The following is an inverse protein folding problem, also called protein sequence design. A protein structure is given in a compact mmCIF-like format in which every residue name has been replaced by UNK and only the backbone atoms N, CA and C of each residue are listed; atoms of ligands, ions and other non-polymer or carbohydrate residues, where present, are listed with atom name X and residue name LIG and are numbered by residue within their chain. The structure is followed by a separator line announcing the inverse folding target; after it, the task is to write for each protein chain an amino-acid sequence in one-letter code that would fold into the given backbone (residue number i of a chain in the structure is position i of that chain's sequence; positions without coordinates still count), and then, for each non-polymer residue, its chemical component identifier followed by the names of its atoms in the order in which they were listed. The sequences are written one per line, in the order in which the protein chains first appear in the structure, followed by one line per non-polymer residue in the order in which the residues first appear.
data_IF_628645172316
#
_entry.id   IF_628645172316
#
_cell.length_a   1.000
_cell.length_b   1.000
_cell.length_c   1.000
_cell.angle_alpha   90.00
_cell.angle_beta   90.00
_cell.angle_gamma   90.00
#
_symmetry.space_group_name_H-M   'P 1'
#
loop_
_entity.id
_entity.type
_entity.pdbx_description
1 polymer ?
#
# COMPACT_ATOMS: atom_id res chain seq x y z
N UNK A 1 9.62 10.17 -22.76
CA UNK A 1 8.75 11.03 -23.10
C UNK A 1 7.15 10.73 -23.02
N UNK A 2 6.79 11.37 -22.23
CA UNK A 2 5.22 11.09 -21.79
C UNK A 2 4.60 12.25 -22.95
N UNK A 3 4.29 11.72 -23.75
CA UNK A 3 3.42 12.90 -24.88
C UNK A 3 1.91 13.39 -23.93
N UNK A 4 2.25 14.55 -23.45
CA UNK A 4 1.16 15.09 -23.04
C UNK A 4 -0.28 15.10 -23.84
N UNK A 5 -1.22 15.10 -23.63
CA UNK A 5 -2.24 14.90 -24.58
C UNK A 5 -3.32 15.84 -23.83
N UNK A 6 -2.69 16.85 -23.56
CA UNK A 6 -3.85 17.87 -22.80
C UNK A 6 -4.42 18.82 -24.32
N UNK A 7 -5.44 19.27 -24.49
CA UNK A 7 -5.96 19.69 -25.90
C UNK A 7 -5.61 21.17 -25.47
N UNK A 8 -5.07 21.56 -26.79
CA UNK A 8 -4.63 22.74 -26.53
C UNK A 8 -5.55 23.41 -27.80
N UNK A 9 -6.25 24.03 -27.52
CA UNK A 9 -7.37 24.68 -28.01
C UNK A 9 -7.81 26.04 -27.32
N UNK A 10 -8.32 27.36 -28.24
CA UNK A 10 -8.62 28.69 -27.75
C UNK A 10 -10.33 28.41 -27.67
N UNK A 11 -10.52 28.92 -26.73
CA UNK A 11 -12.65 28.99 -26.91
C UNK A 11 -12.40 30.56 -26.89
N UNK A 12 -13.58 31.35 -26.93
CA UNK A 12 -14.31 32.36 -26.97
C UNK A 12 -14.29 33.00 -25.47
N UNK A 13 -13.49 34.20 -25.35
CA UNK A 13 -13.29 34.82 -23.37
C UNK A 13 -14.86 34.42 -22.91
N UNK A 14 -16.04 34.58 -23.34
CA UNK A 14 -17.15 34.10 -22.79
C UNK A 14 -17.48 32.60 -21.77
N UNK A 15 -16.86 32.00 -22.95
CA UNK A 15 -16.83 30.14 -22.64
C UNK A 15 -15.97 29.87 -21.31
N UNK A 16 -14.64 30.58 -21.77
CA UNK A 16 -13.35 30.70 -20.36
C UNK A 16 -13.82 31.07 -19.48
N UNK A 17 -15.12 32.43 -19.49
CA UNK A 17 -15.18 33.32 -17.97
C UNK A 17 -16.13 32.25 -17.53
N UNK A 18 -17.29 31.27 -18.33
CA UNK A 18 -18.23 30.39 -17.91
C UNK A 18 -17.63 28.92 -17.62
N UNK A 19 -16.40 28.93 -18.07
CA UNK A 19 -15.88 27.46 -17.27
C UNK A 19 -15.20 27.92 -15.90
N UNK A 20 -14.69 28.94 -16.00
CA UNK A 20 -14.23 29.43 -14.65
C UNK A 20 -15.19 29.35 -13.25
N UNK A 21 -16.75 30.22 -13.78
CA UNK A 21 -17.80 30.25 -13.05
C UNK A 21 -18.12 28.70 -12.69
N UNK A 22 -18.10 27.94 -13.46
CA UNK A 22 -19.21 26.32 -13.42
C UNK A 22 -17.86 25.82 -11.99
N UNK A 23 -16.49 25.75 -12.21
CA UNK A 23 -15.57 25.00 -11.96
C UNK A 23 -15.69 25.96 -10.26
N UNK A 24 -15.90 27.25 -9.61
CA UNK A 24 -16.02 27.63 -8.66
C UNK A 24 -17.10 27.54 -8.07
N UNK A 25 -18.60 27.34 -8.79
CA UNK A 25 -19.96 26.78 -8.33
C UNK A 25 -19.75 25.37 -7.77
N UNK A 26 -19.27 24.73 -8.55
CA UNK A 26 -18.44 23.07 -8.28
C UNK A 26 -17.87 22.63 -7.08
N UNK A 27 -16.83 23.54 -7.25
CA UNK A 27 -15.77 23.53 -6.14
C UNK A 27 -14.52 22.74 -7.00
N UNK A 28 -14.64 22.52 -8.62
CA UNK A 28 -13.79 21.65 -9.87
C UNK A 28 -12.69 22.51 -9.58
N UNK A 29 -10.97 21.92 -10.39
CA UNK A 29 -10.11 22.52 -10.99
C UNK A 29 -10.32 23.10 -12.68
N UNK A 30 -9.81 23.89 -12.18
CA UNK A 30 -10.06 24.91 -13.14
C UNK A 30 -8.66 24.97 -14.08
N UNK A 31 -8.25 24.22 -15.41
CA UNK A 31 -7.36 24.12 -15.65
C UNK A 31 -7.22 26.08 -16.70
N UNK A 32 -6.77 27.01 -17.15
CA UNK A 32 -6.67 27.62 -17.77
C UNK A 32 -6.27 27.53 -19.44
N UNK A 33 -6.61 28.09 -19.79
CA UNK A 33 -6.40 27.87 -21.49
C UNK A 33 -5.13 28.78 -21.86
N UNK A 34 -4.14 28.26 -22.70
CA UNK A 34 -3.16 29.17 -23.33
C UNK A 34 -3.57 30.38 -24.20
N UNK A 35 -2.66 31.34 -23.77
CA UNK A 35 -2.97 32.82 -24.11
C UNK A 35 -2.86 32.18 -26.27
N UNK A 36 -3.59 33.31 -26.79
CA UNK A 36 -3.80 33.33 -28.33
C UNK A 36 -2.38 33.00 -29.15
N UNK A 37 -1.67 33.96 -28.54
CA UNK A 37 0.20 34.09 -28.79
C UNK A 37 0.64 32.84 -28.15
N UNK A 38 0.02 31.95 -27.29
CA UNK A 38 0.78 30.71 -26.69
C UNK A 38 0.27 29.80 -27.66
N UNK A 39 -0.58 29.76 -28.45
CA UNK A 39 -1.49 28.57 -29.17
C UNK A 39 -0.82 28.94 -30.34
N UNK A 40 0.22 30.12 -31.19
CA UNK A 40 0.80 29.66 -32.14
C UNK A 40 2.61 29.38 -32.12
N UNK A 41 2.82 29.21 -30.79
CA UNK A 41 3.83 28.87 -30.74
C UNK A 41 4.10 27.03 -31.24
N UNK A 42 5.32 26.40 -30.95
CA UNK A 42 5.98 25.46 -31.14
C UNK A 42 5.47 24.72 -29.68
N UNK A 43 5.02 23.06 -29.81
CA UNK A 43 4.45 22.35 -28.59
C UNK A 43 6.30 22.20 -27.79
N UNK A 44 7.11 22.89 -28.22
CA UNK A 44 8.52 22.91 -27.51
C UNK A 44 9.17 23.96 -27.46
N UNK A 45 8.13 25.26 -27.47
CA UNK A 45 8.62 26.62 -27.38
C UNK A 45 8.73 26.77 -25.57
N UNK A 46 9.33 27.24 -25.24
CA UNK A 46 9.78 27.60 -23.46
C UNK A 46 8.78 27.55 -22.93
N UNK A 47 7.62 28.93 -23.25
CA UNK A 47 6.27 29.26 -22.14
C UNK A 47 5.19 28.49 -21.80
N UNK A 48 4.88 27.24 -23.60
CA UNK A 48 4.30 26.34 -23.63
C UNK A 48 4.48 25.56 -23.08
N UNK A 49 5.93 24.92 -22.76
CA UNK A 49 6.92 23.52 -21.94
C UNK A 49 6.39 24.14 -20.46
N UNK A 50 6.44 25.34 -20.12
CA UNK A 50 6.68 25.57 -18.48
C UNK A 50 5.08 25.42 -18.11
N UNK A 51 4.39 25.96 -19.37
CA UNK A 51 2.60 26.15 -19.01
C UNK A 51 2.74 24.63 -18.55
N UNK A 52 2.50 23.80 -19.75
CA UNK A 52 2.40 22.46 -20.03
C UNK A 52 2.88 21.66 -18.76
N UNK A 53 4.33 21.41 -18.38
CA UNK A 53 4.59 20.96 -17.29
C UNK A 53 3.90 21.67 -15.69
N UNK A 54 3.23 22.79 -15.28
CA UNK A 54 3.07 22.89 -14.41
C UNK A 54 1.69 22.52 -14.28
N UNK A 55 0.30 22.56 -15.23
CA UNK A 55 -0.59 21.99 -14.93
C UNK A 55 -1.09 20.88 -15.45
N UNK A 56 -0.11 19.88 -15.85
CA UNK A 56 0.22 18.76 -15.77
C UNK A 56 0.90 18.42 -14.32
N UNK A 57 1.89 18.60 -13.76
CA UNK A 57 1.91 18.44 -12.05
C UNK A 57 0.60 18.21 -11.28
N UNK A 58 -0.30 20.13 -11.37
CA UNK A 58 -1.16 20.27 -10.89
C UNK A 58 -2.37 18.84 -11.12
N UNK A 59 -2.63 18.83 -12.17
CA UNK A 59 -3.80 17.82 -12.84
C UNK A 59 -3.35 15.96 -11.85
N UNK A 60 -1.74 16.14 -12.58
CA UNK A 60 -2.00 14.91 -10.99
C UNK A 60 -1.63 14.84 -10.00
N UNK A 61 -1.58 15.65 -9.32
CA UNK A 61 -2.19 15.65 -8.40
C UNK A 61 -3.26 15.92 -7.51
N UNK A 62 -4.32 16.39 -8.51
CA UNK A 62 -6.13 16.74 -8.73
C UNK A 62 -6.51 15.09 -8.42
N UNK A 63 -5.64 14.32 -9.55
CA UNK A 63 -6.41 13.09 -10.20
C UNK A 63 -5.71 11.74 -8.70
N UNK A 64 -4.70 12.24 -8.16
CA UNK A 64 -4.39 11.04 -7.50
C UNK A 64 -4.87 11.56 -5.93
N UNK A 65 -5.68 12.62 -6.13
CA UNK A 65 -6.48 12.89 -4.50
C UNK A 65 -8.01 12.57 -4.84
N UNK A 66 -8.54 12.31 -6.37
CA UNK A 66 -9.89 11.99 -6.20
C UNK A 66 -9.83 10.46 -6.50
N UNK A 67 -8.69 9.87 -6.69
CA UNK A 67 -8.24 8.04 -7.07
C UNK A 67 -7.95 7.66 -5.42
N UNK A 68 -8.57 6.72 -4.60
CA UNK A 68 -8.52 6.19 -3.47
C UNK A 68 -7.14 5.70 -3.61
N UNK A 69 -6.06 6.15 -2.33
CA UNK A 69 -4.66 5.94 -1.65
C UNK A 69 -4.56 4.41 -2.41
N UNK A 70 -3.36 4.38 -2.92
CA UNK A 70 -3.26 2.71 -3.10
C UNK A 70 -3.28 1.28 -1.79
N UNK A 71 -2.76 2.33 -0.94
CA UNK A 71 -2.68 1.10 0.92
C UNK A 71 -4.55 0.44 1.13
N UNK A 72 -5.16 1.67 0.29
CA UNK A 72 -6.83 1.31 0.76
C UNK A 72 -7.05 0.37 -0.39
N UNK A 73 -6.36 0.38 -1.49
CA UNK A 73 -6.89 -0.54 -2.71
C UNK A 73 -7.16 -2.10 -1.87
N UNK A 74 -8.20 -2.82 -1.68
CA UNK A 74 -8.70 -4.06 -1.05
C UNK A 74 -7.97 -4.67 -2.26
N UNK A 75 -8.01 -4.78 -3.26
CA UNK A 75 -7.17 -5.85 -4.37
C UNK A 75 -5.54 -6.39 -3.91
N UNK A 76 -5.23 -5.12 -3.80
CA UNK A 76 -3.85 -5.25 -3.75
C UNK A 76 -3.17 -4.89 -2.69
N UNK A 77 -4.07 -5.15 -1.17
CA UNK A 77 -3.65 -4.30 0.30
C UNK A 77 -3.08 -4.97 0.99
N UNK A 78 -2.70 -4.50 1.76
CA UNK A 78 -2.58 -5.13 3.46
C UNK A 78 -3.08 -6.53 3.67
N UNK A 79 -4.38 -6.57 3.47
CA UNK A 79 -5.35 -7.52 3.61
C UNK A 79 -4.61 -9.28 3.16
N UNK A 80 -3.83 -9.17 2.06
CA UNK A 80 -3.65 -10.42 1.70
C UNK A 80 -3.24 -11.43 2.25
N UNK A 81 -2.74 -11.13 3.39
CA UNK A 81 -2.60 -12.22 4.18
C UNK A 81 -3.43 -12.23 5.70
N UNK A 82 -4.23 -13.57 5.68
CA UNK A 82 -5.03 -13.51 7.02
C UNK A 82 -4.33 -13.18 8.09
N UNK A 83 -4.70 -12.76 8.94
CA UNK A 83 -4.76 -12.59 10.59
C UNK A 83 -4.05 -13.80 11.78
N UNK A 84 -3.00 -14.14 10.90
CA UNK A 84 -2.41 -15.86 11.79
C UNK A 84 -2.21 -15.68 13.02
N UNK A 85 -1.66 -14.47 13.27
CA UNK A 85 -1.37 -14.93 14.80
C UNK A 85 -3.03 -14.70 15.99
N UNK A 86 -3.30 -13.90 15.06
CA UNK A 86 -5.00 -13.86 15.91
C UNK A 86 -5.65 -15.57 15.88
N UNK A 87 -5.68 -16.04 14.77
CA UNK A 87 -6.31 -17.21 14.42
C UNK A 87 -5.86 -18.22 15.76
N UNK A 88 -3.87 -18.56 15.22
CA UNK A 88 -3.62 -19.10 15.91
C UNK A 88 -3.52 -19.13 17.42
N UNK A 89 -3.88 -18.04 18.40
CA UNK A 89 -4.06 -17.19 19.57
C UNK A 89 -5.54 -17.83 19.78
N UNK A 90 -6.46 -18.31 19.00
CA UNK A 90 -7.46 -18.17 19.40
C UNK A 90 -7.95 -19.46 19.20
N UNK A 91 -7.15 -20.45 18.09
CA UNK A 91 -7.46 -22.35 18.29
C UNK A 91 -6.35 -22.65 19.71
N UNK A 92 -5.32 -21.94 19.79
CA UNK A 92 -4.46 -22.36 21.34
C UNK A 92 -5.74 -22.12 22.36
N UNK A 93 -6.73 -20.98 22.75
CA UNK A 93 -7.15 -20.76 23.95
C UNK A 93 -8.61 -21.75 23.75
N UNK A 94 -9.05 -22.49 22.58
CA UNK A 94 -10.24 -22.62 22.14
C UNK A 94 -9.88 -24.41 22.70
N UNK A 95 -8.88 -24.65 22.58
CA UNK A 95 -8.17 -25.83 23.05
C UNK A 95 -8.07 -26.12 24.55
N UNK A 96 -7.61 -24.98 25.11
CA UNK A 96 -7.24 -25.00 26.50
C UNK A 96 -8.87 -25.13 27.22
N UNK A 97 -9.95 -24.18 26.26
CA UNK A 97 -11.01 -24.78 27.33
C UNK A 97 -12.12 -25.92 26.26
N UNK A 98 -11.52 -27.11 25.94
CA UNK A 98 -11.45 -28.56 25.70
C UNK A 98 -12.64 -27.93 24.22
N UNK A 99 -13.03 -26.93 23.48
CA UNK A 99 -13.96 -26.26 22.77
C UNK A 99 -13.16 -27.04 21.42
N UNK A 100 -12.06 -27.15 21.00
CA UNK A 100 -10.90 -27.19 20.01
C UNK A 100 -10.17 -28.42 20.08
N UNK A 101 -9.73 -29.51 19.51
CA UNK A 101 -9.14 -30.24 19.13
C UNK A 101 -8.15 -30.16 18.27
N UNK A 102 -6.90 -29.80 18.32
CA UNK A 102 -5.65 -29.46 17.39
C UNK A 102 -4.76 -31.02 17.42
N UNK A 103 -5.34 -31.82 16.36
CA UNK A 103 -4.94 -33.57 16.21
C UNK A 103 -3.01 -32.94 15.62
N UNK A 104 -2.92 -31.75 14.96
CA UNK A 104 -1.57 -31.36 14.71
C UNK A 104 -0.55 -31.25 15.91
N UNK A 105 -1.23 -30.73 16.80
CA UNK A 105 -0.34 -30.45 18.37
C UNK A 105 -0.73 -31.20 19.16
N UNK A 106 -1.64 -32.14 19.44
CA UNK A 106 -1.18 -33.22 19.96
C UNK A 106 -0.66 -34.70 19.30
N UNK A 107 -0.15 -34.67 18.34
CA UNK A 107 1.03 -35.21 17.68
C UNK A 107 2.20 -34.78 17.78
N UNK A 108 2.55 -33.52 17.69
CA UNK A 108 4.01 -32.77 18.26
C UNK A 108 4.28 -33.16 19.30
N UNK A 109 3.27 -32.87 20.59
CA UNK A 109 3.63 -33.24 21.89
C UNK A 109 3.23 -34.70 22.12
N UNK A 110 3.15 -35.44 21.91
CA UNK A 110 3.39 -36.61 22.00
C UNK A 110 4.69 -37.15 21.33
N UNK A 111 5.34 -36.70 19.92
CA UNK A 111 6.76 -36.82 19.72
C UNK A 111 7.57 -36.35 20.67
N UNK A 112 7.33 -35.11 21.27
CA UNK A 112 8.41 -34.01 22.03
C UNK A 112 8.56 -35.28 23.67
N UNK A 113 7.55 -36.08 23.69
CA UNK A 113 7.16 -36.21 25.13
C UNK A 113 8.28 -38.06 24.72
N UNK A 114 8.48 -38.34 23.70
CA UNK A 114 9.02 -39.70 23.01
C UNK A 114 10.22 -39.14 23.00
N UNK A 115 10.84 -38.06 22.18
CA UNK A 115 12.34 -37.89 22.77
C UNK A 115 12.77 -37.13 23.92
N UNK A 116 11.62 -36.84 24.52
CA UNK A 116 12.77 -36.77 26.11
C UNK A 116 12.64 -37.78 26.58
N UNK A 117 12.15 -38.98 26.61
CA UNK A 117 11.99 -40.37 27.21
C UNK A 117 13.18 -40.89 26.36
N UNK A 118 13.39 -41.14 25.20
CA UNK A 118 15.19 -41.08 24.41
C UNK A 118 16.16 -40.09 25.14
N UNK A 119 16.24 -39.22 26.41
CA UNK A 119 17.13 -38.22 26.57
C UNK A 119 17.30 -37.41 25.81
N UNK A 120 16.78 -36.70 24.80
CA UNK A 120 16.49 -35.68 23.98
C UNK A 120 16.45 -34.35 24.79
N UNK A 121 17.62 -33.59 25.22
CA UNK A 121 17.27 -32.51 25.58
C UNK A 121 16.98 -31.04 24.70
N UNK A 122 15.73 -30.87 24.78
CA UNK A 122 14.56 -29.46 24.34
C UNK A 122 15.57 -28.60 25.23
N UNK A 123 15.90 -27.32 24.16
CA UNK A 123 16.04 -25.78 24.84
C UNK A 123 14.86 -25.57 25.32
N UNK A 124 15.16 -25.15 26.31
CA UNK A 124 14.07 -24.13 27.33
C UNK A 124 14.24 -22.88 26.65
N UNK A 125 13.44 -21.52 25.76
CA UNK A 125 13.42 -20.62 25.04
C UNK A 125 13.94 -19.58 25.82
N UNK A 126 15.32 -19.67 26.20
CA UNK A 126 15.95 -18.83 26.84
C UNK A 126 17.26 -18.83 26.23
N UNK A 127 17.34 -17.76 25.50
CA UNK A 127 18.76 -17.64 24.58
C UNK A 127 19.79 -18.76 24.04
N UNK A 128 20.64 -17.90 23.39
CA UNK A 128 21.88 -18.86 22.69
C UNK A 128 22.65 -19.76 23.56
N UNK A 129 22.80 -21.16 23.02
CA UNK A 129 23.75 -22.16 23.93
C UNK A 129 25.08 -21.21 23.89
N UNK A 130 25.25 -21.34 25.25
CA UNK A 130 26.83 -21.13 25.95
C UNK A 130 27.38 -22.46 25.77
N UNK A 131 28.49 -22.29 24.64
CA UNK A 131 29.24 -23.90 24.66
C UNK A 131 29.35 -24.66 25.92
N UNK A 132 29.19 -23.97 26.97
CA UNK A 132 30.00 -24.32 28.26
C UNK A 132 28.87 -25.52 29.34
N UNK A 133 27.51 -25.32 29.07
CA UNK A 133 26.66 -26.28 28.87
C UNK A 133 26.79 -27.80 28.99
N UNK A 134 28.02 -28.20 27.82
CA UNK A 134 28.39 -29.45 27.14
C UNK A 134 29.22 -29.62 28.19
N UNK A 135 30.10 -28.98 28.41
CA UNK A 135 31.05 -29.43 29.35
C UNK A 135 31.27 -30.31 31.07
N UNK A 136 30.33 -30.06 31.51
CA UNK A 136 29.53 -30.62 32.73
C UNK A 136 29.22 -31.78 33.08
N UNK A 137 29.40 -33.02 31.60
CA UNK A 137 28.68 -34.01 32.30
C UNK A 137 29.84 -35.23 31.57
N UNK A 138 31.18 -35.00 32.14
CA UNK A 138 32.29 -35.69 31.87
C UNK A 138 32.53 -36.07 34.01
#
# INVERSE_FOLDING_TARGET
MVKFLLPLYFTSKYQQRMRKLSCKIFNDFYIPELTKKELDYSRSHPPVQQWLNKWHSDLRAFERSQERPFDLNDEKNHKYYPAHPQIRALTHVLREYGLYRDEHRDFNEAMKEVAISRGKVFRERRGPISRDSKKKKK
#
